data_IF_866452825871
#
_entry.id   IF_866452825871
#
_cell.length_a   1.000
_cell.length_b   1.000
_cell.length_c   1.000
_cell.angle_alpha   90.00
_cell.angle_beta   90.00
_cell.angle_gamma   90.00
#
_symmetry.space_group_name_H-M   'P 1'
#
loop_
_entity.id
_entity.type
_entity.pdbx_description
1 polymer ?
#
# COMPACT_ATOMS: atom_id res chain seq x y z
N UNK A 1 -29.91 -27.83 10.19
CA UNK A 1 -28.53 -27.76 10.79
C UNK A 1 -27.54 -26.72 11.42
N UNK A 2 -28.40 -25.80 12.30
CA UNK A 2 -28.03 -24.19 12.66
C UNK A 2 -27.45 -24.26 13.51
N UNK A 3 -25.96 -23.91 13.85
CA UNK A 3 -24.92 -23.77 14.77
C UNK A 3 -24.51 -22.59 14.92
N UNK A 4 -24.96 -21.80 16.12
CA UNK A 4 -24.34 -20.22 16.31
C UNK A 4 -23.11 -20.53 17.32
N UNK A 5 -22.29 -20.07 17.16
CA UNK A 5 -21.30 -19.26 17.96
C UNK A 5 -21.64 -18.04 18.86
N UNK A 6 -21.48 -17.85 19.90
CA UNK A 6 -21.98 -16.60 20.65
C UNK A 6 -21.05 -15.72 21.32
N UNK A 7 -21.29 -14.49 21.47
CA UNK A 7 -21.19 -13.30 22.24
C UNK A 7 -22.01 -14.14 23.49
N UNK A 8 -20.92 -13.32 24.68
CA UNK A 8 -21.55 -13.06 26.23
C UNK A 8 -20.58 -13.48 27.23
N UNK A 9 -20.15 -12.05 27.90
CA UNK A 9 -20.95 -11.66 29.05
C UNK A 9 -20.56 -10.27 29.32
N UNK A 10 -20.74 -8.77 29.78
CA UNK A 10 -22.20 -8.98 29.70
C UNK A 10 -22.33 -7.26 31.10
N UNK A 11 -22.20 -6.49 30.42
CA UNK A 11 -22.28 -5.13 31.11
C UNK A 11 -23.51 -3.76 30.14
N UNK A 12 -24.55 -3.75 30.95
CA UNK A 12 -25.48 -3.24 30.31
C UNK A 12 -24.54 -1.39 29.54
N UNK A 13 -24.72 -0.81 28.63
CA UNK A 13 -24.97 0.61 28.03
C UNK A 13 -25.10 0.94 26.86
N UNK A 14 -26.44 1.68 26.74
CA UNK A 14 -26.65 1.69 25.22
C UNK A 14 -25.42 2.64 24.41
N UNK A 15 -24.59 2.41 22.96
CA UNK A 15 -24.29 3.06 22.05
C UNK A 15 -23.85 2.17 21.10
N UNK A 16 -24.81 1.84 20.00
CA UNK A 16 -24.12 0.92 19.07
C UNK A 16 -23.60 1.74 17.78
N UNK A 17 -22.68 2.37 17.67
CA UNK A 17 -21.42 2.55 16.56
C UNK A 17 -20.67 1.88 16.70
N UNK A 18 -20.32 0.48 15.74
CA UNK A 18 -18.89 -0.11 15.34
C UNK A 18 -18.75 0.61 14.21
N UNK A 19 -17.64 1.89 14.47
CA UNK A 19 -16.75 2.36 13.28
C UNK A 19 -15.73 1.63 13.25
N UNK A 20 -15.59 0.75 12.65
CA UNK A 20 -14.31 0.31 12.56
C UNK A 20 -13.54 -0.06 10.58
N UNK A 21 -14.55 0.77 9.80
CA UNK A 21 -14.41 0.77 8.41
C UNK A 21 -13.16 1.83 7.87
N UNK A 22 -12.82 2.70 8.72
CA UNK A 22 -12.11 3.94 8.24
C UNK A 22 -10.25 3.80 7.79
N UNK A 23 -9.51 2.80 8.86
CA UNK A 23 -8.06 2.43 8.91
C UNK A 23 -7.86 1.99 7.70
N UNK A 24 -7.88 1.22 6.89
CA UNK A 24 -7.36 0.81 5.72
C UNK A 24 -7.28 1.29 4.92
N UNK A 25 -8.19 2.29 4.24
CA UNK A 25 -8.16 2.84 2.97
C UNK A 25 -7.13 4.18 3.16
N UNK A 26 -6.84 4.49 4.30
CA UNK A 26 -6.19 5.87 4.51
C UNK A 26 -4.44 4.94 4.03
N UNK A 27 -4.18 3.43 4.01
CA UNK A 27 -3.11 2.53 3.76
C UNK A 27 -2.39 3.88 2.40
N UNK A 28 -2.49 3.44 1.34
CA UNK A 28 -2.77 4.05 0.25
C UNK A 28 -2.34 5.58 0.00
N UNK A 29 -3.32 6.17 0.94
CA UNK A 29 -3.03 7.52 0.70
C UNK A 29 -1.49 7.71 1.61
N UNK A 30 -1.74 7.31 2.99
CA UNK A 30 -0.38 7.07 3.53
C UNK A 30 0.79 6.93 3.09
N UNK A 31 0.79 5.91 2.05
CA UNK A 31 2.25 5.68 1.09
C UNK A 31 2.97 6.71 0.66
N UNK A 32 1.91 7.49 -0.42
CA UNK A 32 2.34 8.72 -0.97
C UNK A 32 2.44 10.05 -0.55
N UNK A 33 1.90 10.71 0.90
CA UNK A 33 2.11 12.07 1.11
C UNK A 33 1.79 12.18 2.81
N UNK A 34 3.36 12.00 3.42
CA UNK A 34 3.35 11.56 4.68
C UNK A 34 2.45 11.24 6.17
N UNK A 35 2.59 9.73 6.03
CA UNK A 35 2.47 9.37 7.38
C UNK A 35 1.37 9.50 8.37
N UNK A 36 -0.19 8.33 8.52
CA UNK A 36 -0.83 8.14 9.24
C UNK A 36 -0.57 8.51 10.33
N UNK A 37 -1.46 9.43 11.40
CA UNK A 37 -1.56 9.21 13.10
C UNK A 37 -1.58 7.41 13.41
N UNK A 38 -0.71 6.93 13.68
CA UNK A 38 -0.78 5.57 13.70
C UNK A 38 -1.56 4.98 14.87
N UNK A 39 -2.66 3.84 14.54
CA UNK A 39 -3.20 2.96 15.03
C UNK A 39 -2.37 2.56 16.30
N UNK A 40 -3.03 2.51 17.27
CA UNK A 40 -2.67 2.09 18.58
C UNK A 40 -2.48 0.16 18.45
N UNK A 41 -1.47 -0.30 17.95
CA UNK A 41 -0.77 -1.83 17.33
C UNK A 41 0.22 -2.16 16.42
N UNK A 42 1.16 -1.12 16.55
CA UNK A 42 2.67 -1.82 15.32
C UNK A 42 4.14 -1.71 16.22
N UNK A 43 4.56 -2.24 16.94
CA UNK A 43 5.83 -2.72 18.12
C UNK A 43 6.73 -2.61 17.40
N UNK A 44 6.95 -2.70 16.20
CA UNK A 44 8.29 -2.73 16.01
C UNK A 44 9.23 -1.27 15.21
N UNK A 45 8.58 -1.46 14.10
CA UNK A 45 9.03 -0.10 13.82
C UNK A 45 9.13 1.15 14.40
N UNK A 46 8.26 1.64 15.38
CA UNK A 46 8.45 2.91 16.17
C UNK A 46 9.15 2.59 17.21
N UNK A 47 10.08 1.27 17.30
CA UNK A 47 11.37 1.22 18.01
C UNK A 47 12.71 1.97 17.37
N UNK A 48 12.48 1.94 16.26
CA UNK A 48 13.69 2.71 15.51
C UNK A 48 13.67 4.07 14.98
N UNK A 49 12.02 4.41 14.74
CA UNK A 49 11.92 5.67 14.78
C UNK A 49 12.21 6.75 16.01
N UNK A 50 11.51 5.72 17.46
CA UNK A 50 11.47 6.62 18.76
C UNK A 50 12.39 7.35 19.04
N UNK A 51 13.69 7.34 18.25
CA UNK A 51 14.92 8.19 18.82
C UNK A 51 15.06 9.29 17.48
N UNK A 52 14.85 9.47 16.34
CA UNK A 52 14.82 10.31 15.62
C UNK A 52 14.18 11.31 15.65
N UNK A 53 13.98 12.30 16.12
CA UNK A 53 13.20 13.43 16.42
C UNK A 53 12.93 14.18 14.67
N UNK A 54 11.41 14.33 14.03
CA UNK A 54 11.97 14.77 12.77
C UNK A 54 10.82 16.10 12.72
N UNK A 55 10.60 16.36 14.18
CA UNK A 55 9.06 17.30 14.37
C UNK A 55 9.66 18.92 13.46
N UNK A 56 10.82 18.74 13.90
CA UNK A 56 11.89 20.21 12.95
C UNK A 56 11.57 20.16 11.84
N UNK A 57 11.05 19.50 11.05
CA UNK A 57 11.33 19.46 9.80
C UNK A 57 9.40 19.61 8.83
N UNK A 58 8.62 19.76 10.04
CA UNK A 58 7.43 19.56 9.69
C UNK A 58 6.86 21.09 9.67
N UNK A 59 5.83 21.36 8.51
CA UNK A 59 4.91 22.20 7.80
C UNK A 59 4.02 22.22 8.29
N UNK A 60 3.35 23.13 9.68
CA UNK A 60 2.06 23.19 9.83
C UNK A 60 1.01 23.59 9.08
N UNK A 61 1.48 24.35 8.12
CA UNK A 61 0.64 25.47 7.34
C UNK A 61 0.16 24.43 6.17
N UNK A 62 1.40 24.12 5.86
CA UNK A 62 1.44 22.58 4.16
C UNK A 62 0.67 21.63 4.41
N UNK A 63 0.78 21.28 5.98
CA UNK A 63 -0.18 19.75 6.46
C UNK A 63 -1.91 20.14 6.84
N UNK A 64 -1.89 21.50 6.86
CA UNK A 64 -3.48 21.81 6.99
C UNK A 64 -3.92 22.14 6.10
N UNK A 65 -3.16 22.92 4.52
CA UNK A 65 -3.34 22.88 3.35
C UNK A 65 -3.98 21.88 2.61
N UNK A 66 -3.16 20.83 2.54
CA UNK A 66 -2.77 19.43 2.17
C UNK A 66 -4.01 18.33 2.61
N UNK A 67 -4.51 18.59 4.09
CA UNK A 67 -5.62 18.36 4.39
C UNK A 67 -7.03 18.48 3.60
N UNK A 68 -7.11 20.36 3.46
CA UNK A 68 -8.55 20.18 2.99
C UNK A 68 -8.39 20.15 1.68
N UNK A 69 -7.23 19.06 1.00
CA UNK A 69 -7.75 18.86 -0.42
C UNK A 69 -7.65 17.58 -0.24
N UNK A 70 -7.33 16.51 0.81
CA UNK A 70 -7.49 15.55 1.00
C UNK A 70 -6.15 14.57 0.84
N UNK A 71 -5.26 15.56 0.93
CA UNK A 71 -3.56 15.27 0.59
C UNK A 71 -3.61 14.51 -0.87
N UNK A 72 -3.99 14.85 -1.81
CA UNK A 72 -3.95 14.60 -3.33
C UNK A 72 -4.59 15.93 -3.82
N UNK A 73 -3.28 16.73 -4.48
CA UNK A 73 -3.19 17.89 -5.53
C UNK A 73 -3.58 17.19 -6.35
N UNK A 74 -4.47 17.71 -7.68
CA UNK A 74 -5.30 17.29 -8.57
C UNK A 74 -5.17 18.42 -9.87
N UNK A 75 -4.24 19.55 -9.58
CA UNK A 75 -3.93 20.01 -10.74
C UNK A 75 -2.24 20.54 -10.60
N UNK A 76 -2.38 21.14 -11.85
CA UNK A 76 -0.60 21.46 -11.84
C UNK A 76 -0.23 23.02 -11.28
N UNK A 77 -1.72 23.91 -10.93
CA UNK A 77 -1.07 25.33 -10.17
C UNK A 77 -1.01 24.33 -8.78
N UNK A 78 -1.94 23.69 -8.27
CA UNK A 78 -1.35 22.80 -6.86
C UNK A 78 -0.27 21.98 -6.65
N UNK A 79 0.27 21.14 -7.62
CA UNK A 79 1.53 20.67 -7.32
C UNK A 79 2.47 22.24 -7.13
N UNK A 80 2.33 22.77 -8.68
CA UNK A 80 3.66 24.14 -8.34
C UNK A 80 3.64 24.69 -6.92
N UNK A 81 2.35 24.79 -6.12
CA UNK A 81 2.23 25.56 -5.27
C UNK A 81 3.13 24.64 -3.82
N UNK A 82 2.45 23.19 -3.88
CA UNK A 82 2.41 22.42 -2.86
C UNK A 82 3.93 21.62 -2.64
N UNK A 83 4.90 21.62 -4.04
CA UNK A 83 5.93 20.69 -4.12
C UNK A 83 7.07 21.21 -3.81
N UNK A 84 7.55 22.69 -4.03
CA UNK A 84 8.60 23.77 -3.31
C UNK A 84 8.87 23.17 -1.78
N UNK A 85 7.72 23.31 -0.71
CA UNK A 85 7.80 22.81 0.54
C UNK A 85 7.52 21.29 0.74
N UNK A 86 7.25 21.16 0.35
CA UNK A 86 6.84 19.39 0.26
C UNK A 86 8.35 18.68 0.17
N UNK A 87 8.75 18.95 -1.00
CA UNK A 87 10.58 18.80 -1.20
C UNK A 87 11.04 19.40 0.07
N UNK A 88 10.90 20.82 0.47
CA UNK A 88 12.21 21.16 1.32
C UNK A 88 11.55 20.06 2.92
N UNK A 89 10.43 19.77 3.70
CA UNK A 89 10.22 19.13 4.41
C UNK A 89 10.82 17.86 4.33
N UNK A 90 10.92 17.25 3.33
CA UNK A 90 11.06 15.74 2.51
C UNK A 90 12.92 15.71 3.19
N UNK A 91 13.28 16.52 2.31
CA UNK A 91 14.70 16.53 2.42
C UNK A 91 15.64 16.82 3.88
N UNK A 92 14.55 17.70 4.67
CA UNK A 92 14.65 17.82 6.39
C UNK A 92 14.60 16.47 6.67
N UNK A 93 13.88 15.50 6.67
CA UNK A 93 13.60 14.36 7.63
C UNK A 93 14.47 13.73 7.07
N UNK A 94 14.50 13.46 5.68
CA UNK A 94 16.01 12.23 4.96
C UNK A 94 17.08 12.92 5.56
N UNK A 95 17.71 14.09 5.37
CA UNK A 95 18.79 14.33 6.46
C UNK A 95 18.87 13.90 8.01
N UNK A 96 17.64 14.05 9.04
CA UNK A 96 17.84 14.09 10.40
C UNK A 96 17.89 12.66 10.22
N UNK A 97 17.02 12.05 9.63
CA UNK A 97 16.73 10.47 9.95
C UNK A 97 18.26 9.68 9.35
N UNK A 98 19.14 10.28 8.28
CA UNK A 98 20.16 10.08 8.17
C UNK A 98 21.58 10.17 9.29
N UNK A 99 21.70 11.20 9.86
CA UNK A 99 22.12 11.47 10.93
C UNK A 99 21.73 11.04 12.19
N UNK A 100 20.49 10.76 12.71
CA UNK A 100 20.67 9.78 13.59
C UNK A 100 20.78 8.87 13.62
N UNK A 101 20.40 7.98 12.53
CA UNK A 101 20.63 6.36 12.12
C UNK A 101 22.46 6.29 11.96
N UNK A 102 23.25 7.57 11.85
CA UNK A 102 24.84 7.59 11.06
C UNK A 102 24.56 6.70 9.89
N UNK A 103 23.57 6.65 9.20
CA UNK A 103 23.63 5.85 7.92
C UNK A 103 23.07 6.20 6.90
N UNK A 104 23.62 6.55 5.34
CA UNK A 104 23.16 6.36 4.57
C UNK A 104 21.55 5.53 4.25
N UNK A 105 20.61 5.96 3.88
CA UNK A 105 19.49 5.66 3.33
C UNK A 105 19.24 4.49 2.61
N UNK A 106 19.95 4.90 1.41
CA UNK A 106 20.12 3.98 0.44
C UNK A 106 20.96 2.65 0.28
N UNK A 107 22.14 3.27 1.52
CA UNK A 107 22.61 1.53 1.91
C UNK A 107 22.15 1.41 2.99
N UNK A 108 21.36 1.62 3.81
CA UNK A 108 20.65 0.99 4.66
C UNK A 108 19.68 0.15 4.12
N UNK A 109 18.88 0.60 2.84
CA UNK A 109 17.74 0.24 2.47
C UNK A 109 18.04 -1.57 1.33
N UNK A 110 19.46 -1.47 1.62
CA UNK A 110 20.04 -3.24 1.49
C UNK A 110 21.07 -3.70 1.94
N UNK A 111 20.37 -3.06 3.51
CA UNK A 111 21.16 -3.95 4.41
C UNK A 111 20.57 -5.71 4.78
N UNK A 112 21.23 -6.59 5.59
CA UNK A 112 20.69 -7.55 6.29
C UNK A 112 19.63 -7.59 6.67
N UNK A 113 19.36 -6.36 7.95
CA UNK A 113 18.41 -6.04 8.84
C UNK A 113 16.85 -6.22 7.61
N UNK A 114 16.60 -6.82 7.67
CA UNK A 114 15.34 -6.75 6.91
C UNK A 114 14.46 -5.57 7.83
N UNK A 115 14.46 -5.37 8.48
CA UNK A 115 13.47 -4.19 9.33
C UNK A 115 14.05 -2.92 8.99
N UNK A 116 15.34 -2.75 9.18
CA UNK A 116 15.83 -1.36 8.82
C UNK A 116 16.23 -0.96 7.42
N UNK A 117 16.48 -2.18 6.84
CA UNK A 117 16.01 -2.36 5.18
C UNK A 117 14.79 -1.87 4.15
N UNK A 118 13.88 -2.73 5.05
CA UNK A 118 12.39 -2.07 4.69
C UNK A 118 11.69 -0.69 4.80
N UNK A 119 12.06 -0.02 6.05
CA UNK A 119 12.03 1.21 6.19
C UNK A 119 12.80 2.32 5.67
N UNK A 120 14.14 1.79 5.42
CA UNK A 120 14.44 2.88 4.30
C UNK A 120 13.81 3.00 3.32
N UNK A 121 14.13 1.54 2.47
CA UNK A 121 13.60 1.27 1.39
C UNK A 121 12.45 2.04 0.80
N UNK A 122 10.97 1.93 2.01
CA UNK A 122 9.81 3.19 2.24
C UNK A 122 10.18 4.59 1.76
N UNK A 123 11.17 5.04 2.63
CA UNK A 123 11.37 6.48 2.49
C UNK A 123 12.31 6.74 1.39
N UNK A 124 13.28 6.18 0.87
CA UNK A 124 14.01 6.38 -0.26
C UNK A 124 12.62 6.46 -1.57
N UNK A 125 11.69 5.29 -1.71
CA UNK A 125 10.48 5.21 -2.57
C UNK A 125 10.10 6.14 -2.41
N UNK A 126 9.44 6.83 -1.59
CA UNK A 126 8.14 8.46 -1.10
C UNK A 126 9.13 9.18 -1.41
N UNK A 127 10.65 9.05 -1.50
CA UNK A 127 11.41 10.49 -1.97
C UNK A 127 11.16 10.37 -3.17
N UNK A 128 11.67 9.55 -3.93
CA UNK A 128 11.87 9.33 -5.40
C UNK A 128 10.42 9.44 -6.07
N UNK A 129 9.26 8.84 -5.65
CA UNK A 129 7.89 8.94 -6.13
C UNK A 129 7.85 10.68 -6.09
N UNK A 130 7.67 11.20 -5.32
CA UNK A 130 7.49 12.47 -4.98
C UNK A 130 8.30 13.40 -5.84
N UNK A 131 9.24 13.04 -5.94
CA UNK A 131 10.53 13.99 -6.27
C UNK A 131 10.15 13.91 -7.99
N UNK A 132 9.92 12.59 -8.60
CA UNK A 132 9.49 12.60 -9.98
C UNK A 132 8.35 13.32 -10.63
N UNK A 133 7.30 13.23 -9.31
CA UNK A 133 6.25 14.14 -9.90
C UNK A 133 6.07 15.45 -9.73
N UNK A 134 7.01 16.21 -8.15
CA UNK A 134 7.34 17.97 -7.86
C UNK A 134 8.20 17.91 -9.55
N UNK A 135 8.65 16.89 -10.51
CA UNK A 135 9.87 17.59 -11.32
C UNK A 135 9.17 17.90 -12.51
N UNK A 136 9.22 18.99 -13.06
CA UNK A 136 8.31 19.38 -14.39
C UNK A 136 8.64 18.10 -15.78
N UNK A 137 8.02 17.87 -16.46
CA UNK A 137 8.37 17.31 -17.88
C UNK A 137 8.95 15.38 -17.41
N UNK A 138 8.62 15.05 -16.12
CA UNK A 138 8.82 13.88 -15.78
C UNK A 138 7.77 13.14 -16.02
N UNK A 139 7.83 11.47 -17.12
CA UNK A 139 6.83 11.11 -17.10
C UNK A 139 5.57 10.36 -16.12
N UNK A 140 6.08 10.82 -14.95
CA UNK A 140 5.38 10.45 -13.78
C UNK A 140 4.30 11.12 -13.50
N UNK A 141 4.90 12.99 -13.57
CA UNK A 141 3.88 14.25 -12.96
C UNK A 141 3.15 14.23 -14.44
N UNK A 142 3.22 14.26 -15.56
CA UNK A 142 2.57 13.41 -16.73
C UNK A 142 1.30 12.50 -16.39
N UNK A 143 1.73 11.51 -15.83
CA UNK A 143 0.80 10.52 -15.56
C UNK A 143 0.32 10.70 -14.84
N UNK A 144 0.50 11.20 -13.61
CA UNK A 144 -0.21 11.52 -12.24
C UNK A 144 -1.04 12.73 -12.13
N UNK A 145 -0.86 13.88 -13.75
CA UNK A 145 -1.84 14.78 -13.62
C UNK A 145 -2.93 14.51 -14.63
N UNK A 146 -2.76 13.30 -15.32
CA UNK A 146 -4.01 13.27 -16.61
C UNK A 146 -4.43 11.88 -15.85
N UNK A 147 -4.53 11.70 -14.69
CA UNK A 147 -5.19 10.68 -14.01
C UNK A 147 -5.65 10.76 -12.50
N UNK A 148 -4.95 11.86 -11.61
CA UNK A 148 -5.06 11.86 -10.45
C UNK A 148 -7.04 12.29 -9.78
N UNK A 149 -7.69 12.74 -10.81
CA UNK A 149 -9.03 13.08 -10.43
C UNK A 149 -9.20 12.47 -10.40
N UNK A 150 -9.85 11.16 -11.46
CA UNK A 150 -10.40 9.68 -11.64
C UNK A 150 -9.69 9.10 -10.59
N UNK A 151 -8.62 8.78 -9.98
CA UNK A 151 -8.09 7.66 -9.11
C UNK A 151 -8.06 8.39 -7.85
N UNK A 152 -8.44 10.19 -7.43
CA UNK A 152 -8.78 9.90 -6.12
C UNK A 152 -10.73 9.99 -5.87
N UNK A 153 -10.86 10.47 -6.89
CA UNK A 153 -12.77 9.84 -6.61
C UNK A 153 -13.32 8.31 -6.54
N UNK A 154 -12.22 7.56 -7.53
CA UNK A 154 -12.21 5.74 -6.98
C UNK A 154 -11.88 5.62 -5.95
N UNK A 155 -10.37 6.17 -5.24
CA UNK A 155 -10.05 5.74 -4.08
C UNK A 155 -11.09 6.22 -2.52
N UNK A 156 -11.94 7.60 -3.04
CA UNK A 156 -12.87 7.94 -2.31
C UNK A 156 -14.32 6.96 -2.05
N UNK A 157 -14.09 6.53 -2.98
CA UNK A 157 -15.73 5.28 -3.19
C UNK A 157 -15.28 3.94 -2.24
N UNK A 158 -15.43 4.20 -0.81
CA UNK A 158 -15.78 3.03 0.06
C UNK A 158 -16.19 2.12 -0.41
N UNK A 159 -17.11 1.74 -1.43
CA UNK A 159 -17.88 0.60 -1.87
C UNK A 159 -16.55 -0.31 -2.94
N UNK A 160 -15.78 -0.24 -4.13
CA UNK A 160 -15.08 -0.39 -4.97
C UNK A 160 -13.71 -0.88 -3.80
N UNK A 161 -13.19 -0.34 -2.95
CA UNK A 161 -11.97 -0.77 -2.27
C UNK A 161 -12.25 -2.10 -1.44
N UNK A 162 -13.65 -1.47 -1.01
CA UNK A 162 -14.34 -3.06 -0.02
C UNK A 162 -14.51 -4.17 -0.63
N UNK A 163 -15.21 -4.00 -1.71
CA UNK A 163 -15.56 -5.12 -2.84
C UNK A 163 -14.29 -5.84 -3.23
N UNK A 164 -13.27 -5.52 -3.58
CA UNK A 164 -12.18 -6.39 -4.33
C UNK A 164 -11.57 -6.64 -2.71
N UNK A 165 -11.56 -6.23 -1.61
CA UNK A 165 -11.27 -7.21 -0.07
C UNK A 165 -11.74 -7.96 0.10
N UNK A 166 -13.37 -8.06 0.02
CA UNK A 166 -14.16 -9.01 0.46
C UNK A 166 -14.28 -10.52 -0.36
N UNK A 167 -13.48 -9.66 -2.35
CA UNK A 167 -13.54 -10.83 -3.40
C UNK A 167 -12.38 -11.76 -3.04
N UNK A 168 -11.26 -10.97 -2.68
CA UNK A 168 -10.04 -11.53 -2.27
C UNK A 168 -10.41 -12.49 -1.15
N UNK A 169 -11.17 -12.41 -0.25
CA UNK A 169 -11.42 -13.46 0.87
C UNK A 169 -12.36 -14.52 0.69
N UNK A 170 -12.93 -14.26 -0.45
CA UNK A 170 -14.15 -14.97 -0.78
C UNK A 170 -13.68 -16.09 -2.14
N UNK A 171 -12.71 -15.54 -2.71
CA UNK A 171 -11.33 -16.35 -3.64
C UNK A 171 -10.60 -17.01 -3.05
N UNK A 172 -9.51 -16.57 -2.23
CA UNK A 172 -8.64 -16.76 -1.12
C UNK A 172 -9.35 -18.31 -0.38
N UNK A 173 -10.14 -18.22 0.21
CA UNK A 173 -10.95 -19.72 1.02
C UNK A 173 -11.16 -20.31 0.12
N UNK A 174 -11.60 -20.49 -1.23
CA UNK A 174 -11.58 -20.94 -2.35
C UNK A 174 -10.45 -21.86 -2.51
N UNK A 175 -9.69 -21.46 -2.83
CA UNK A 175 -8.13 -21.83 -3.24
C UNK A 175 -7.54 -22.62 -2.24
N UNK A 176 -7.90 -22.18 -1.13
CA UNK A 176 -7.17 -22.92 0.51
C UNK A 176 -7.71 -24.25 0.24
N UNK A 177 -9.22 -24.35 0.31
CA UNK A 177 -10.33 -25.54 -0.37
C UNK A 177 -9.77 -26.82 -1.07
N UNK A 178 -9.02 -26.09 -2.23
CA UNK A 178 -9.16 -26.78 -3.47
C UNK A 178 -7.38 -27.43 -3.22
N UNK A 179 -6.53 -26.39 -2.53
CA UNK A 179 -5.37 -26.99 -1.66
C UNK A 179 -5.28 -28.16 -0.87
N UNK A 180 -6.18 -28.05 -0.05
CA UNK A 180 -6.24 -28.97 0.97
C UNK A 180 -6.89 -30.25 0.47
N UNK A 181 -7.67 -30.21 -0.75
CA UNK A 181 -7.96 -31.37 -1.52
C UNK A 181 -6.76 -32.41 -2.21
N UNK A 182 -5.93 -31.29 -2.16
CA UNK A 182 -4.39 -31.92 -3.17
C UNK A 182 -3.32 -32.35 -1.90
N UNK A 183 -3.93 -32.08 -0.67
CA UNK A 183 -2.69 -33.15 0.03
C UNK A 183 -1.79 -31.51 1.02
N UNK A 184 -2.03 -30.45 -0.05
CA UNK A 184 -1.11 -29.30 0.25
C UNK A 184 -1.54 -28.30 1.73
N UNK A 185 -1.90 -28.90 2.62
CA UNK A 185 -2.35 -28.12 3.74
C UNK A 185 -1.29 -27.42 4.11
N UNK A 186 -2.01 -26.26 4.56
CA UNK A 186 -0.84 -24.67 5.11
C UNK A 186 -0.77 -25.11 6.56
N UNK A 187 0.29 -24.61 7.18
CA UNK A 187 0.35 -24.41 8.41
C UNK A 187 -0.36 -23.78 9.12
N UNK A 188 -0.82 -24.23 10.37
CA UNK A 188 -1.66 -23.20 10.93
C UNK A 188 -0.87 -21.80 11.16
N UNK A 189 0.61 -21.88 11.50
CA UNK A 189 1.62 -20.94 12.08
C UNK A 189 1.52 -19.94 10.73
N UNK A 190 1.51 -20.34 9.59
CA UNK A 190 2.15 -19.78 7.99
C UNK A 190 0.41 -19.20 7.33
N UNK A 191 -0.50 -20.05 8.14
CA UNK A 191 -1.62 -19.59 7.57
C UNK A 191 -2.26 -18.41 7.92
N UNK A 192 -1.91 -17.95 8.76
CA UNK A 192 -2.44 -16.26 8.68
C UNK A 192 -1.94 -15.22 8.05
N UNK A 193 -0.49 -15.42 7.58
CA UNK A 193 0.57 -14.58 6.76
C UNK A 193 0.01 -14.87 5.66
N UNK A 194 0.03 -16.12 4.94
CA UNK A 194 -0.32 -16.19 3.76
C UNK A 194 -1.70 -15.61 2.97
N UNK A 195 -3.13 -16.14 4.14
CA UNK A 195 -4.33 -15.44 3.99
C UNK A 195 -4.18 -14.11 4.04
N UNK A 196 -3.43 -13.20 4.33
CA UNK A 196 -3.21 -11.74 4.37
C UNK A 196 -2.38 -11.53 3.05
N UNK A 197 -0.84 -12.04 2.95
CA UNK A 197 0.10 -12.00 1.64
C UNK A 197 -1.60 -11.68 0.23
N UNK A 198 -1.92 -13.32 0.28
CA UNK A 198 -2.66 -14.03 -0.97
C UNK A 198 -4.07 -13.01 -1.61
N UNK A 199 -4.99 -12.39 -0.16
CA UNK A 199 -6.00 -11.36 -0.14
C UNK A 199 -5.97 -10.32 -0.20
N UNK A 200 -4.37 -9.56 0.03
CA UNK A 200 -3.82 -8.11 0.23
C UNK A 200 -3.53 -8.25 -1.53
N UNK A 201 -2.91 -8.96 -2.17
CA UNK A 201 -2.47 -8.87 -3.99
C UNK A 201 -3.56 -9.29 -4.63
N UNK A 202 -4.62 -10.24 -3.74
CA UNK A 202 -6.14 -10.37 -5.16
C UNK A 202 -6.53 -8.91 -4.75
N UNK A 203 -6.68 -8.04 -3.49
CA UNK A 203 -7.31 -6.88 -3.63
C UNK A 203 -6.64 -5.28 -4.38
N UNK A 204 -5.19 -5.78 -4.38
CA UNK A 204 -4.21 -4.90 -5.23
C UNK A 204 -4.64 -4.98 -6.74
N UNK A 205 -4.74 -6.32 -7.09
CA UNK A 205 -4.61 -6.62 -8.29
C UNK A 205 -6.32 -6.53 -9.35
N UNK A 206 -7.33 -6.75 -8.19
CA UNK A 206 -8.84 -6.38 -8.58
C UNK A 206 -9.07 -5.01 -8.69
N UNK A 207 -8.44 -4.43 -7.91
CA UNK A 207 -8.22 -2.57 -7.71
C UNK A 207 -7.80 -1.93 -8.78
N UNK A 208 -6.38 -2.53 -9.22
CA UNK A 208 -6.05 -2.28 -10.71
C UNK A 208 -6.62 -2.73 -12.03
N UNK A 209 -7.46 -3.54 -12.14
CA UNK A 209 -8.71 -3.79 -12.54
C UNK A 209 -10.11 -2.71 -13.25
N UNK A 210 -10.17 -2.38 -11.15
CA UNK A 210 -11.19 -1.13 -11.30
C UNK A 210 -10.77 0.19 -11.70
N UNK A 211 -9.25 0.54 -11.55
CA UNK A 211 -8.63 1.75 -12.12
C UNK A 211 -8.68 1.74 -13.79
N UNK A 212 -8.27 0.11 -14.12
CA UNK A 212 -8.04 0.32 -15.71
C UNK A 212 -9.60 0.70 -16.65
N UNK A 213 -10.62 -0.06 -16.01
CA UNK A 213 -11.80 -0.05 -16.67
C UNK A 213 -12.62 1.67 -16.24
N UNK A 214 -12.24 2.40 -14.95
CA UNK A 214 -12.86 3.53 -14.93
C UNK A 214 -11.97 4.64 -15.19
N UNK A 215 -10.83 4.80 -15.17
CA UNK A 215 -9.76 5.67 -15.20
C UNK A 215 -8.71 5.39 -16.44
N UNK A 216 -8.84 4.18 -16.75
CA UNK A 216 -7.86 4.06 -18.11
C UNK A 216 -6.57 3.43 -17.48
N UNK A 217 -5.71 3.39 -18.78
CA UNK A 217 -4.36 2.77 -19.00
C UNK A 217 -3.61 3.36 -18.26
N UNK A 218 -3.26 5.08 -18.66
CA UNK A 218 -2.62 5.23 -17.84
C UNK A 218 -2.70 5.74 -15.98
N UNK A 219 -3.55 5.56 -15.69
CA UNK A 219 -4.04 5.54 -14.08
C UNK A 219 -3.90 4.48 -13.52
N UNK A 220 -4.08 2.72 -14.30
CA UNK A 220 -3.83 1.46 -14.12
C UNK A 220 -2.04 1.14 -13.93
N UNK A 221 -1.47 1.40 -14.80
CA UNK A 221 0.31 1.30 -15.03
C UNK A 221 1.06 2.98 -14.14
N UNK A 222 0.07 3.67 -13.61
CA UNK A 222 0.68 4.35 -12.78
C UNK A 222 0.53 3.80 -11.49
N UNK A 223 -0.23 3.36 -11.25
CA UNK A 223 -0.48 2.22 -9.55
C UNK A 223 0.46 0.93 -9.53
N UNK A 224 0.42 0.24 -10.43
CA UNK A 224 1.44 -0.69 -10.48
C UNK A 224 2.56 -0.39 -10.57
N UNK A 225 3.04 0.40 -10.92
CA UNK A 225 4.48 1.15 -11.43
C UNK A 225 5.01 1.70 -10.10
N UNK A 226 3.82 2.39 -9.37
CA UNK A 226 3.83 2.64 -7.54
C UNK A 226 4.32 1.70 -6.83
N UNK A 227 3.26 0.28 -6.92
CA UNK A 227 3.62 -0.48 -6.17
C UNK A 227 4.88 -1.30 -6.25
N UNK A 228 5.03 -1.33 -7.53
CA UNK A 228 6.38 -2.02 -8.02
C UNK A 228 7.89 -1.03 -7.06
N UNK A 229 7.26 0.14 -7.17
CA UNK A 229 8.31 1.10 -6.28
C UNK A 229 8.46 0.98 -5.11
N UNK A 230 7.50 0.89 -4.15
CA UNK A 230 7.47 0.37 -3.01
C UNK A 230 7.91 -0.95 -2.25
N UNK A 231 7.59 -1.68 -3.93
CA UNK A 231 7.88 -3.68 -3.36
C UNK A 231 6.79 -3.84 -2.36
N UNK A 232 5.60 -3.38 -2.54
CA UNK A 232 4.78 -3.57 -2.02
C UNK A 232 4.56 -4.61 -1.06
N UNK A 233 4.34 -6.21 -2.32
CA UNK A 233 3.96 -7.13 -1.69
C UNK A 233 5.29 -8.32 -0.85
N UNK A 234 6.06 -7.53 -1.35
CA UNK A 234 7.59 -8.23 -1.06
C UNK A 234 7.88 -7.90 0.18
N UNK A 235 7.51 -6.52 0.98
CA UNK A 235 8.06 -5.73 1.79
C UNK A 235 6.96 -5.93 3.42
N UNK A 236 6.22 -5.84 3.09
CA UNK A 236 4.47 -5.99 3.79
C UNK A 236 4.41 -6.94 4.38
N UNK A 237 4.06 -8.42 3.89
CA UNK A 237 3.20 -9.47 3.54
C UNK A 237 3.57 -10.67 3.29
N UNK A 238 4.12 -10.96 2.04
CA UNK A 238 4.29 -12.32 1.01
C UNK A 238 5.99 -12.10 1.31
N UNK A 239 5.93 -13.53 1.41
CA UNK A 239 7.74 -14.67 1.13
C UNK A 239 7.90 -14.25 -0.60
N UNK A 240 9.06 -14.79 -0.46
CA UNK A 240 9.30 -14.90 -2.25
C UNK A 240 8.84 -16.21 -2.91
N UNK A 241 7.97 -16.86 -1.36
CA UNK A 241 7.25 -18.61 -2.02
C UNK A 241 5.94 -18.11 -2.73
N UNK A 242 5.52 -17.38 -1.54
CA UNK A 242 4.23 -16.73 -1.77
C UNK A 242 4.10 -15.96 -3.19
N UNK A 243 4.90 -15.33 -3.26
CA UNK A 243 5.04 -14.31 -4.29
C UNK A 243 5.22 -14.99 -6.06
N UNK A 244 6.27 -16.39 -5.51
CA UNK A 244 5.89 -17.48 -6.78
C UNK A 244 4.31 -18.16 -6.82
N UNK A 245 4.25 -18.16 -5.99
CA UNK A 245 2.42 -19.11 -5.68
C UNK A 245 1.57 -18.36 -6.60
N UNK A 246 1.50 -16.59 -6.19
CA UNK A 246 0.83 -15.85 -6.60
C UNK A 246 0.99 -15.67 -8.58
N UNK A 247 1.23 -15.93 -8.87
CA UNK A 247 2.33 -15.81 -10.69
C UNK A 247 1.78 -17.24 -10.84
N UNK A 248 2.05 -18.00 -10.29
CA UNK A 248 1.81 -19.21 -10.95
C UNK A 248 0.56 -19.98 -10.63
N UNK A 249 0.38 -20.71 -9.70
CA UNK A 249 -0.98 -21.74 -9.31
C UNK A 249 -2.26 -20.68 -8.94
N UNK A 250 -1.84 -19.50 -8.15
CA UNK A 250 -3.09 -18.97 -7.59
C UNK A 250 -3.66 -18.13 -9.04
N UNK A 251 -2.54 -17.55 -9.65
CA UNK A 251 -3.12 -17.00 -11.34
C UNK A 251 -3.79 -17.67 -12.20
N UNK A 252 -3.55 -19.09 -12.14
CA UNK A 252 -3.96 -19.74 -12.98
C UNK A 252 -5.14 -20.75 -12.41
N UNK A 253 -5.32 -20.65 -10.89
CA UNK A 253 -6.65 -21.28 -10.45
C UNK A 253 -7.51 -19.63 -10.81
N UNK A 254 -7.62 -19.13 -10.46
CA UNK A 254 -8.44 -17.92 -11.15
C UNK A 254 -8.61 -17.75 -12.19
N UNK A 255 -8.52 -18.52 -13.46
CA UNK A 255 -9.00 -18.78 -14.51
C UNK A 255 -9.63 -17.28 -15.45
N UNK A 256 -9.02 -16.45 -14.98
CA UNK A 256 -9.64 -15.30 -15.96
C UNK A 256 -9.10 -14.99 -17.11
N UNK A 257 -9.30 -14.41 -17.67
CA UNK A 257 -9.52 -13.45 -18.99
C UNK A 257 -8.62 -13.07 -19.40
N UNK A 258 -7.83 -13.54 -20.54
CA UNK A 258 -6.86 -12.91 -21.17
C UNK A 258 -6.15 -11.21 -20.41
N UNK A 259 -6.72 -10.62 -20.50
CA UNK A 259 -7.04 -8.79 -19.97
C UNK A 259 -7.20 -8.79 -18.77
N UNK A 260 -7.34 -9.35 -18.00
CA UNK A 260 -7.48 -9.12 -16.62
C UNK A 260 -5.80 -10.39 -15.98
N UNK A 261 -6.42 -11.55 -16.52
CA UNK A 261 -4.86 -12.17 -16.16
C UNK A 261 -3.84 -11.45 -16.18
N UNK A 262 -3.31 -10.66 -17.21
CA UNK A 262 -2.54 -9.42 -17.21
C UNK A 262 -2.26 -8.59 -16.54
N UNK A 263 -3.30 -7.59 -16.17
CA UNK A 263 -3.43 -7.17 -15.14
C UNK A 263 -3.26 -7.45 -13.75
N UNK A 264 -3.57 -8.60 -13.42
CA UNK A 264 -3.07 -9.39 -12.21
C UNK A 264 -1.87 -10.04 -12.27
N UNK A 265 -1.18 -10.42 -13.20
CA UNK A 265 0.18 -10.76 -13.93
C UNK A 265 1.07 -9.80 -13.61
N UNK A 266 0.52 -8.36 -13.88
CA UNK A 266 1.88 -6.93 -13.96
C UNK A 266 1.52 -6.64 -12.19
N UNK A 267 0.58 -7.01 -11.40
CA UNK A 267 0.79 -6.50 -9.76
C UNK A 267 1.68 -7.63 -9.18
N UNK A 268 1.77 -9.16 -9.28
CA UNK A 268 2.38 -9.58 -8.65
C UNK A 268 3.70 -9.91 -9.31
N UNK A 269 3.98 -9.30 -10.55
CA UNK A 269 5.42 -9.26 -10.60
C UNK A 269 6.18 -8.28 -9.92
N UNK A 270 7.07 -8.14 -9.06
CA UNK A 270 7.91 -7.37 -8.65
C UNK A 270 9.04 -7.41 -9.49
N UNK A 271 9.72 -5.73 -9.47
CA UNK A 271 10.71 -5.57 -10.62
C UNK A 271 12.41 -6.17 -10.51
N UNK A 272 12.60 -7.16 -11.27
CA UNK A 272 14.03 -7.34 -10.87
C UNK A 272 14.66 -6.37 -10.94
N UNK A 273 15.14 -6.59 -10.02
CA UNK A 273 16.83 -6.23 -9.37
C UNK A 273 17.20 -5.74 -10.71
N UNK A 274 17.61 -4.25 -11.42
CA UNK A 274 19.04 -4.93 -12.86
C UNK A 274 20.09 -5.04 -11.74
N UNK A 275 21.09 -6.02 -11.70
CA UNK A 275 22.01 -6.16 -11.68
C UNK A 275 23.32 -5.59 -12.13
#
# INVERSE_FOLDING_TARGET
MVIRLCCSMGVKSNDSRCNSSSTEARVLVSITVLGPTPPKGGSVVLGFLRNCDVTECQDFELRRELERIGWVPTTEEQLERFCPPTMTALRCAVATIQECVGKDLVELSTSDNKTAAAFAHGIVATRNLITDICTPGTEMRENYLSSISCFKELMTDAESTRKCQQQGYAVYATYEQSEALLGNEIPVEDKKRETVCMVTAYALACFAVELHDTCGEVARKTFVDTLKRFQFLKRNECTEADINNLKTEFLDFLQLEEQRRSIFSSVFESKKRRK
#
